data_IF_285953830240
#
_entry.id   IF_285953830240
#
_cell.length_a   1.000
_cell.length_b   1.000
_cell.length_c   1.000
_cell.angle_alpha   90.00
_cell.angle_beta   90.00
_cell.angle_gamma   90.00
#
_symmetry.space_group_name_H-M   'P 1'
#
loop_
_entity.id
_entity.type
_entity.pdbx_description
1 polymer ?
#
# COMPACT_ATOMS: atom_id res chain seq x y z
N UNK A 1 -1.53 -21.41 -6.27
CA UNK A 1 -1.23 -20.22 -7.49
C UNK A 1 -0.90 -18.89 -6.54
N UNK A 2 -0.05 -18.20 -6.34
CA UNK A 2 0.04 -16.99 -5.98
C UNK A 2 0.20 -15.67 -6.87
N UNK A 3 -1.52 -15.08 -6.42
CA UNK A 3 -1.24 -13.68 -7.25
C UNK A 3 -1.75 -12.35 -6.84
N UNK A 4 -0.97 -11.70 -6.59
CA UNK A 4 -0.87 -10.31 -6.06
C UNK A 4 -1.30 -9.33 -7.13
N UNK A 5 -2.20 -8.30 -6.49
CA UNK A 5 -3.12 -7.40 -7.38
C UNK A 5 -2.96 -6.30 -6.48
N UNK A 6 -1.99 -4.97 -7.48
CA UNK A 6 -2.09 -3.33 -6.78
C UNK A 6 -3.88 -3.47 -7.16
N UNK A 7 -4.14 -3.00 -5.78
CA UNK A 7 -6.01 -2.47 -5.58
C UNK A 7 -5.74 -1.46 -5.43
N UNK A 8 -4.89 -0.91 -5.26
CA UNK A 8 -5.13 0.79 -4.64
C UNK A 8 -3.82 1.55 -5.32
N UNK A 9 -3.97 2.87 -5.49
CA UNK A 9 -3.36 3.71 -5.87
C UNK A 9 -3.84 5.22 -5.41
N UNK A 10 -4.30 5.50 -4.17
CA UNK A 10 -4.52 6.22 -3.80
C UNK A 10 -4.25 7.95 -3.44
N UNK A 11 -4.05 9.34 -3.72
CA UNK A 11 -3.75 10.69 -3.12
C UNK A 11 -4.72 10.89 -2.43
N UNK A 12 -4.80 11.54 -1.03
CA UNK A 12 -5.78 12.36 -0.34
C UNK A 12 -5.14 13.59 0.24
N UNK A 13 -5.62 14.34 0.36
CA UNK A 13 -5.60 15.66 1.15
C UNK A 13 -5.62 15.18 2.89
N UNK A 14 -4.75 15.67 3.66
CA UNK A 14 -5.15 15.31 4.93
C UNK A 14 -5.46 16.56 6.02
N UNK A 15 -5.92 17.30 5.42
CA UNK A 15 -6.88 18.43 6.58
C UNK A 15 -7.88 19.16 5.75
N UNK A 16 -8.49 19.51 6.29
CA UNK A 16 -9.97 20.53 6.25
C UNK A 16 -9.83 21.17 7.48
N UNK A 17 -9.02 22.43 6.59
CA UNK A 17 -8.77 24.13 6.92
C UNK A 17 -9.35 24.66 6.08
N UNK A 18 -10.08 25.97 6.48
CA UNK A 18 -10.71 26.89 5.76
C UNK A 18 -10.30 27.57 4.65
N UNK A 19 -8.41 27.46 4.68
CA UNK A 19 -8.07 28.20 3.31
C UNK A 19 -7.22 26.73 2.60
N UNK A 20 -7.89 27.27 1.66
CA UNK A 20 -7.70 26.02 0.68
C UNK A 20 -6.13 25.76 0.25
N UNK A 21 -5.30 25.36 0.92
CA UNK A 21 -4.00 24.72 0.73
C UNK A 21 -4.36 23.21 1.80
N UNK A 22 -4.19 22.61 0.96
CA UNK A 22 -4.25 21.22 1.85
C UNK A 22 -2.32 21.15 2.10
N UNK A 23 -2.71 21.10 4.01
CA UNK A 23 -1.34 20.85 4.85
C UNK A 23 -0.34 19.95 4.28
N UNK A 24 -0.77 18.78 4.46
CA UNK A 24 -0.05 17.58 3.66
C UNK A 24 -1.07 16.63 2.62
N UNK A 25 -0.47 15.67 1.81
CA UNK A 25 -1.21 15.21 0.96
C UNK A 25 -0.72 13.51 1.52
N UNK A 26 -1.76 12.58 1.73
CA UNK A 26 -1.57 11.28 1.60
C UNK A 26 -1.23 10.03 0.60
N UNK A 27 0.05 9.24 0.09
CA UNK A 27 -0.04 8.67 -0.52
C UNK A 27 -0.58 7.22 -0.42
N UNK A 28 -1.64 6.69 -0.43
CA UNK A 28 -1.76 5.68 0.36
C UNK A 28 -1.54 4.49 -0.98
N UNK A 29 -0.65 3.12 -0.83
CA UNK A 29 -0.99 2.05 -1.90
C UNK A 29 -1.08 0.76 -1.29
N UNK A 30 -2.16 0.05 -2.11
CA UNK A 30 -3.01 -1.41 -1.12
C UNK A 30 -2.33 -1.76 -2.21
N UNK A 31 -2.31 -3.11 -1.50
CA UNK A 31 -1.73 -4.48 -2.33
C UNK A 31 -3.09 -5.62 -1.94
N UNK A 32 -3.68 -6.48 -2.42
CA UNK A 32 -4.58 -7.43 -2.20
C UNK A 32 -3.45 -8.57 -2.85
N UNK A 33 -2.92 -9.84 -1.91
CA UNK A 33 -2.76 -10.65 -2.02
C UNK A 33 -3.71 -11.94 -1.91
N UNK A 34 -3.53 -12.66 -3.01
CA UNK A 34 -4.43 -13.88 -2.96
C UNK A 34 -3.74 -15.00 -2.83
N UNK A 35 -3.91 -16.07 -2.39
CA UNK A 35 -3.67 -17.71 -2.63
C UNK A 35 -5.24 -18.43 -2.56
N UNK A 36 -4.58 -18.66 -3.65
CA UNK A 36 -5.52 -20.61 -4.14
C UNK A 36 -4.55 -21.34 -4.60
N UNK A 37 -5.58 -22.16 -3.60
CA UNK A 37 -4.43 -23.70 -3.85
C UNK A 37 -6.00 -24.23 -4.77
N UNK A 38 -5.18 -24.98 -5.74
CA UNK A 38 -5.42 -25.86 -6.72
C UNK A 38 -6.08 -27.10 -6.19
N UNK A 39 -5.47 -27.45 -4.55
CA UNK A 39 -6.10 -29.09 -4.25
C UNK A 39 -6.75 -29.32 -3.18
N UNK A 40 -6.95 -27.62 -2.07
CA UNK A 40 -7.90 -27.57 -1.18
C UNK A 40 -8.18 -26.22 -1.39
N UNK A 41 -9.43 -25.74 -1.86
CA UNK A 41 -10.27 -24.47 -1.83
C UNK A 41 -10.85 -23.97 -0.59
N UNK A 42 -10.61 -24.98 0.92
CA UNK A 42 -10.70 -24.09 1.77
C UNK A 42 -9.36 -23.14 2.60
N UNK A 43 -8.11 -23.55 2.10
CA UNK A 43 -7.14 -22.74 2.10
C UNK A 43 -7.02 -22.17 1.46
N UNK A 44 -7.65 -21.52 0.49
CA UNK A 44 -7.85 -20.20 -0.13
C UNK A 44 -8.40 -18.64 1.13
N UNK A 45 -6.61 -18.08 0.65
CA UNK A 45 -6.54 -17.25 1.37
C UNK A 45 -6.86 -15.71 0.66
N UNK A 46 -7.23 -14.60 1.32
CA UNK A 46 -7.51 -13.34 0.84
C UNK A 46 -7.08 -12.09 1.78
N UNK A 47 -6.35 -11.57 1.41
CA UNK A 47 -5.56 -10.58 2.85
C UNK A 47 -5.00 -9.37 2.00
N UNK A 48 -5.62 -7.89 1.84
CA UNK A 48 -5.16 -7.02 1.86
C UNK A 48 -4.51 -6.35 3.04
N UNK A 49 -3.37 -5.68 2.05
CA UNK A 49 -1.92 -5.04 2.30
C UNK A 49 -2.19 -3.49 2.33
N UNK A 50 -2.17 -2.42 3.14
CA UNK A 50 -2.03 -1.15 2.83
C UNK A 50 -1.28 -0.22 3.68
N UNK A 51 -0.55 0.51 2.95
CA UNK A 51 0.61 1.85 3.68
C UNK A 51 -0.30 3.01 3.04
N UNK A 52 0.59 3.65 3.91
CA UNK A 52 0.28 5.24 3.47
C UNK A 52 1.76 5.95 3.67
N UNK A 53 1.80 6.95 2.98
CA UNK A 53 3.01 8.17 3.58
C UNK A 53 2.26 9.36 3.08
N UNK A 54 2.77 10.29 4.30
CA UNK A 54 2.05 11.66 4.24
C UNK A 54 3.59 12.59 4.00
N UNK A 55 3.11 13.59 2.77
CA UNK A 55 4.08 14.16 2.78
C UNK A 55 3.35 15.52 2.58
N UNK A 56 4.61 16.94 2.24
CA UNK A 56 4.05 18.34 2.46
C UNK A 56 3.13 18.62 1.65
N UNK A 57 2.02 18.99 1.59
CA UNK A 57 1.15 19.60 0.61
C UNK A 57 1.83 20.54 -0.81
N UNK A 58 2.62 20.82 -0.08
CA UNK A 58 3.46 22.19 -0.96
C UNK A 58 4.59 21.46 -1.61
N UNK A 59 4.73 20.37 -1.29
CA UNK A 59 5.40 19.54 -2.28
C UNK A 59 4.79 18.43 -3.30
N UNK A 60 5.79 18.50 -4.98
CA UNK A 60 5.62 17.35 -5.37
C UNK A 60 5.92 16.23 -5.68
N UNK A 61 5.30 14.93 -5.54
CA UNK A 61 6.32 13.68 -5.27
C UNK A 61 6.55 13.27 -6.75
N UNK A 62 7.57 14.00 -7.31
CA UNK A 62 8.35 13.54 -8.57
C UNK A 62 10.02 13.56 -8.59
N UNK A 63 10.25 12.47 -9.49
CA UNK A 63 12.04 12.11 -9.60
C UNK A 63 11.92 11.10 -8.49
N UNK A 64 13.15 11.26 -7.83
CA UNK A 64 13.70 10.60 -6.65
C UNK A 64 13.22 10.40 -5.33
N UNK A 65 12.09 11.70 -5.43
CA UNK A 65 11.60 12.03 -3.80
C UNK A 65 10.38 10.77 -4.30
N UNK A 66 9.83 10.75 -5.29
CA UNK A 66 8.55 9.68 -5.83
C UNK A 66 9.56 8.39 -5.74
N UNK A 67 10.27 8.08 -6.20
CA UNK A 67 10.85 6.41 -6.45
C UNK A 67 11.46 6.21 -4.88
N UNK A 68 11.94 7.10 -3.71
CA UNK A 68 11.98 6.82 -2.91
C UNK A 68 10.68 6.13 -1.43
N UNK A 69 9.93 7.12 -1.89
CA UNK A 69 8.43 6.83 -1.42
C UNK A 69 7.90 5.82 -1.27
N UNK A 70 7.82 5.32 -2.89
CA UNK A 70 6.91 4.20 -3.75
C UNK A 70 8.06 3.04 -2.47
N UNK A 71 9.09 2.96 -2.83
CA UNK A 71 10.10 2.05 -2.42
C UNK A 71 9.94 1.69 -0.99
N UNK A 72 10.18 2.41 -0.31
CA UNK A 72 9.52 2.53 0.97
C UNK A 72 8.74 1.97 1.60
N UNK A 73 7.30 2.24 0.89
CA UNK A 73 6.14 1.69 0.43
C UNK A 73 5.87 0.25 0.56
N UNK A 74 7.02 -0.39 -0.32
CA UNK A 74 6.91 -1.18 -1.19
C UNK A 74 7.23 -2.78 -0.46
N UNK A 75 8.48 -1.79 0.12
CA UNK A 75 9.15 -2.32 0.89
C UNK A 75 8.71 -2.78 2.63
N UNK A 76 7.62 -1.82 3.18
CA UNK A 76 6.90 -2.69 4.37
C UNK A 76 5.89 -3.33 4.21
N UNK A 77 4.95 -3.34 2.49
CA UNK A 77 3.93 -4.06 2.49
C UNK A 77 4.18 -5.19 2.44
N UNK A 78 5.64 -5.66 1.43
CA UNK A 78 6.13 -6.84 1.60
C UNK A 78 6.89 -7.81 2.49
N UNK A 79 7.08 -6.90 3.56
CA UNK A 79 7.60 -7.40 4.99
C UNK A 79 6.49 -7.95 5.80
N UNK A 80 5.41 -6.63 5.76
CA UNK A 80 3.84 -7.42 6.24
C UNK A 80 3.18 -8.42 5.35
N UNK A 81 3.36 -8.83 4.44
CA UNK A 81 2.96 -10.10 3.39
C UNK A 81 3.87 -11.23 3.66
N UNK A 82 5.21 -11.08 3.82
CA UNK A 82 5.93 -12.35 4.10
C UNK A 82 5.90 -12.76 5.62
N UNK A 83 5.60 -11.76 6.88
CA UNK A 83 5.24 -11.88 8.00
C UNK A 83 3.79 -12.69 8.04
N UNK A 84 2.80 -12.31 7.04
CA UNK A 84 1.28 -13.05 7.39
C UNK A 84 1.26 -14.09 6.54
N UNK A 85 2.36 -14.14 5.32
CA UNK A 85 2.47 -15.52 4.40
C UNK A 85 3.16 -16.59 5.55
N UNK A 86 4.42 -16.52 6.21
CA UNK A 86 5.55 -17.49 6.86
C UNK A 86 4.36 -17.78 8.30
N UNK A 87 3.68 -16.87 9.15
CA UNK A 87 3.02 -17.38 10.04
C UNK A 87 1.54 -18.26 9.66
N UNK A 88 1.22 -18.42 8.38
CA UNK A 88 0.58 -19.33 8.07
C UNK A 88 1.22 -20.86 7.46
N UNK A 89 2.28 -21.37 7.43
CA UNK A 89 3.48 -22.04 6.86
C UNK A 89 3.12 -23.17 8.53
#
# INVERSE_FOLDING_TARGET
VYEGEIVEYRISPTTATAQNVAAENRLTIGVNVRFFDRNDPEADMEQRFSFYFDYPGSAQLVGSQKDSVIEEILERLTQDIFNATLAKW
#
